data_IF_929370445843
#
_entry.id   IF_929370445843
#
_cell.length_a   1.000
_cell.length_b   1.000
_cell.length_c   1.000
_cell.angle_alpha   90.00
_cell.angle_beta   90.00
_cell.angle_gamma   90.00
#
_symmetry.space_group_name_H-M   'P 1'
#
loop_
_entity.id
_entity.type
_entity.pdbx_description
1 polymer ?
#
# COMPACT_ATOMS: atom_id res chain seq x y z
N UNK A 1 40.97 10.13 45.51
CA UNK A 1 39.50 10.68 45.94
C UNK A 1 39.43 11.81 45.33
N UNK A 2 40.35 12.18 44.25
CA UNK A 2 40.20 12.82 43.51
C UNK A 2 39.29 12.89 42.06
N UNK A 3 39.43 11.59 41.38
CA UNK A 3 38.94 11.10 40.17
C UNK A 3 37.25 10.95 40.22
N UNK A 4 37.06 11.00 41.11
CA UNK A 4 35.37 10.31 41.41
C UNK A 4 34.57 11.73 41.29
N UNK A 5 35.28 13.03 41.94
CA UNK A 5 34.47 14.28 41.90
C UNK A 5 34.78 14.48 40.24
N UNK A 6 35.58 14.70 39.48
CA UNK A 6 35.23 15.02 38.50
C UNK A 6 34.85 14.33 37.24
N UNK A 7 34.42 13.30 37.44
CA UNK A 7 33.20 12.41 36.79
C UNK A 7 32.19 12.80 37.21
N UNK A 8 31.85 13.25 38.34
CA UNK A 8 30.75 13.33 39.03
C UNK A 8 30.08 14.78 38.69
N UNK A 9 30.91 15.79 38.47
CA UNK A 9 31.17 17.19 38.17
C UNK A 9 30.35 17.06 36.21
N UNK A 10 31.39 16.21 35.78
CA UNK A 10 31.31 16.80 34.42
C UNK A 10 29.80 15.78 33.85
N UNK A 11 29.38 14.59 34.47
CA UNK A 11 27.95 14.00 34.27
C UNK A 11 26.97 15.16 34.88
N UNK A 12 27.11 15.50 35.83
CA UNK A 12 26.44 16.74 36.34
C UNK A 12 26.20 18.29 35.47
N UNK A 13 27.23 18.36 35.26
CA UNK A 13 27.20 19.54 34.56
C UNK A 13 26.34 18.74 33.07
N UNK A 14 26.74 17.84 32.45
CA UNK A 14 26.40 17.42 31.02
C UNK A 14 24.25 16.94 31.45
N UNK A 15 24.01 16.62 32.07
CA UNK A 15 22.43 17.03 33.14
C UNK A 15 21.75 18.03 32.76
N UNK A 16 22.78 19.13 33.54
CA UNK A 16 22.01 20.89 33.65
C UNK A 16 22.33 21.45 32.06
N UNK A 17 22.99 20.84 31.23
CA UNK A 17 23.10 21.62 29.56
C UNK A 17 22.20 20.34 29.34
N UNK A 18 21.73 19.11 29.46
CA UNK A 18 20.81 18.28 28.99
C UNK A 18 19.00 18.97 29.22
N UNK A 19 19.14 18.99 30.62
CA UNK A 19 17.93 19.84 30.85
C UNK A 19 17.49 21.28 30.15
N UNK A 20 19.13 21.66 29.53
CA UNK A 20 18.33 22.85 28.54
C UNK A 20 18.22 22.68 27.34
N UNK A 21 18.87 21.68 26.59
CA UNK A 21 18.53 21.29 25.60
C UNK A 21 17.46 20.78 24.80
N UNK A 22 17.09 19.28 25.78
CA UNK A 22 16.39 18.64 25.55
C UNK A 22 14.36 19.57 25.58
N UNK A 23 14.24 20.79 26.09
CA UNK A 23 13.26 21.29 25.63
C UNK A 23 13.00 22.33 24.20
N UNK A 24 14.20 22.32 24.21
CA UNK A 24 14.46 23.00 22.98
C UNK A 24 14.50 22.04 21.50
N UNK A 25 15.37 20.69 21.44
CA UNK A 25 15.00 19.72 20.75
C UNK A 25 13.69 19.40 20.81
N UNK A 26 12.48 19.51 21.49
CA UNK A 26 11.14 18.73 21.68
C UNK A 26 10.56 20.46 21.57
N UNK A 27 11.00 21.55 21.76
CA UNK A 27 10.34 22.83 20.40
C UNK A 27 10.35 22.91 19.31
N UNK A 28 11.43 22.17 18.98
CA UNK A 28 11.79 22.21 17.63
C UNK A 28 11.61 21.15 16.85
N UNK A 29 11.52 19.83 16.85
CA UNK A 29 10.27 18.56 16.45
C UNK A 29 9.18 18.88 16.94
N UNK A 30 8.45 19.99 17.71
CA UNK A 30 7.30 20.54 17.94
C UNK A 30 6.61 21.72 16.63
N UNK A 31 7.55 22.59 16.24
CA UNK A 31 7.77 23.47 15.22
C UNK A 31 7.59 22.96 13.63
N UNK A 32 7.66 21.81 13.42
CA UNK A 32 7.30 21.62 11.99
C UNK A 32 6.00 20.71 11.20
N UNK A 33 4.62 20.74 12.39
CA UNK A 33 3.25 20.58 11.24
C UNK A 33 2.70 21.49 10.88
N UNK A 34 3.19 21.92 10.12
CA UNK A 34 2.32 22.48 8.79
C UNK A 34 0.94 21.39 8.50
N UNK A 35 -0.06 21.32 9.23
CA UNK A 35 -0.94 20.88 9.34
C UNK A 35 -1.85 21.36 7.72
N UNK A 36 -0.75 20.99 6.51
CA UNK A 36 -1.78 21.14 5.34
C UNK A 36 -2.69 20.66 5.51
N UNK A 37 -4.00 21.08 5.74
CA UNK A 37 -5.51 20.90 5.68
C UNK A 37 -5.28 20.04 4.20
N UNK A 38 -4.82 19.18 3.36
CA UNK A 38 -5.68 18.64 2.00
C UNK A 38 -7.12 18.85 2.11
N UNK A 39 -7.58 19.95 2.01
CA UNK A 39 -8.80 19.98 1.18
C UNK A 39 -8.75 18.95 -0.21
N UNK A 40 -9.05 17.33 -0.34
CA UNK A 40 -9.21 17.00 -1.56
C UNK A 40 -10.20 17.80 -1.89
N UNK A 41 -9.90 18.72 -2.94
CA UNK A 41 -10.62 19.47 -3.71
C UNK A 41 -11.35 18.10 -4.76
N UNK A 42 -12.57 18.11 -4.24
CA UNK A 42 -13.93 17.21 -4.83
C UNK A 42 -13.09 17.96 -6.19
N UNK A 43 -12.44 16.65 -7.27
CA UNK A 43 -12.42 17.23 -8.33
C UNK A 43 -13.67 16.03 -8.80
N UNK A 44 -14.41 16.82 -9.57
CA UNK A 44 -15.02 17.20 -10.23
C UNK A 44 -15.81 15.07 -10.63
N UNK A 45 -16.68 14.93 -10.10
CA UNK A 45 -16.35 13.12 -10.14
C UNK A 45 -17.47 12.91 -11.20
N UNK A 46 -17.79 13.98 -12.10
CA UNK A 46 -18.26 13.77 -13.27
C UNK A 46 -17.82 13.36 -14.46
N UNK A 47 -16.86 12.66 -14.28
CA UNK A 47 -16.07 11.71 -15.17
C UNK A 47 -15.71 10.21 -14.81
N UNK A 48 -15.05 10.57 -13.97
CA UNK A 48 -14.71 8.90 -12.59
C UNK A 48 -15.60 7.78 -13.12
N UNK A 49 -14.86 6.61 -13.55
CA UNK A 49 -16.24 5.78 -13.61
C UNK A 49 -15.49 4.47 -12.59
N UNK A 50 -15.86 3.95 -11.84
CA UNK A 50 -15.82 2.80 -11.17
C UNK A 50 -16.64 1.40 -11.86
N UNK A 51 -16.08 0.30 -12.23
CA UNK A 51 -16.94 -0.63 -12.80
C UNK A 51 -16.31 -2.05 -11.96
N UNK A 52 -17.15 -3.28 -11.30
CA UNK A 52 -16.72 -4.56 -10.98
C UNK A 52 -16.79 -5.07 -12.54
N UNK A 53 -15.53 -5.86 -12.49
CA UNK A 53 -14.98 -6.67 -14.00
C UNK A 53 -15.20 -8.10 -13.36
N UNK A 54 -16.08 -8.43 -14.28
CA UNK A 54 -16.66 -10.07 -13.83
C UNK A 54 -16.11 -10.87 -15.10
N UNK A 55 -15.12 -11.82 -14.38
CA UNK A 55 -14.45 -12.69 -15.56
C UNK A 55 -14.99 -13.97 -15.19
N UNK A 56 -14.76 -14.62 -16.64
CA UNK A 56 -15.21 -16.20 -16.85
C UNK A 56 -14.28 -16.88 -16.12
N UNK A 57 -14.97 -18.30 -15.28
CA UNK A 57 -14.33 -19.68 -15.15
C UNK A 57 -12.73 -19.70 -15.57
N UNK A 58 -11.55 -19.98 -15.13
CA UNK A 58 -10.41 -21.04 -16.25
C UNK A 58 -10.61 -21.89 -15.89
N UNK A 59 -9.22 -22.74 -15.84
CA UNK A 59 -8.91 -24.50 -15.79
C UNK A 59 -8.29 -24.61 -14.41
N UNK A 60 -7.55 -23.90 -14.38
CA UNK A 60 -6.84 -23.65 -12.90
C UNK A 60 -7.66 -23.59 -11.83
N UNK A 61 -7.11 -24.10 -10.88
CA UNK A 61 -8.06 -24.69 -9.53
C UNK A 61 -8.61 -22.74 -8.60
N UNK A 62 -7.79 -21.97 -9.01
CA UNK A 62 -7.49 -21.00 -8.23
C UNK A 62 -8.61 -19.64 -9.74
N UNK A 63 -9.31 -20.19 -10.49
CA UNK A 63 -9.54 -19.57 -11.37
C UNK A 63 -10.99 -20.40 -11.79
N UNK A 64 -11.24 -21.55 -11.18
CA UNK A 64 -12.39 -22.35 -10.97
C UNK A 64 -13.57 -21.49 -11.11
N UNK A 65 -13.98 -20.77 -10.66
CA UNK A 65 -15.13 -20.04 -10.17
C UNK A 65 -15.17 -18.61 -10.43
N UNK A 66 -14.36 -18.06 -11.47
CA UNK A 66 -14.19 -16.88 -12.22
C UNK A 66 -12.96 -15.98 -11.34
N UNK A 67 -13.17 -15.19 -11.30
CA UNK A 67 -12.45 -13.87 -11.17
C UNK A 67 -13.18 -12.37 -10.74
N UNK A 68 -13.12 -11.29 -9.97
CA UNK A 68 -13.40 -10.29 -10.21
C UNK A 68 -12.80 -9.14 -9.68
N UNK A 69 -12.51 -7.86 -10.71
CA UNK A 69 -11.30 -6.72 -10.18
C UNK A 69 -12.24 -5.52 -10.49
N UNK A 70 -11.91 -4.41 -9.56
CA UNK A 70 -11.96 -3.19 -10.05
C UNK A 70 -11.32 -2.44 -10.94
N UNK A 71 -12.03 -1.75 -12.03
CA UNK A 71 -11.51 -1.00 -13.02
C UNK A 71 -11.60 0.80 -12.22
N UNK A 72 -10.88 1.37 -12.19
CA UNK A 72 -10.99 2.83 -12.44
C UNK A 72 -10.86 3.53 -13.50
N UNK A 73 -11.53 4.18 -13.94
CA UNK A 73 -11.35 4.97 -15.40
C UNK A 73 -11.71 6.26 -15.06
N UNK A 74 -10.49 7.17 -15.52
CA UNK A 74 -10.62 8.78 -15.36
C UNK A 74 -10.58 9.60 -16.69
N UNK A 75 -11.12 9.38 -17.70
CA UNK A 75 -10.76 9.61 -18.72
C UNK A 75 -10.52 11.12 -18.69
N UNK A 76 -10.57 12.23 -18.34
CA UNK A 76 -10.13 13.52 -18.08
C UNK A 76 -8.62 13.57 -18.37
N UNK A 77 -8.06 12.58 -17.13
CA UNK A 77 -6.13 12.56 -16.97
C UNK A 77 -5.79 10.94 -17.44
N UNK A 78 -6.44 10.91 -18.73
CA UNK A 78 -6.14 9.58 -19.32
C UNK A 78 -5.84 8.48 -18.46
N UNK A 79 -6.61 8.32 -17.14
CA UNK A 79 -6.19 7.12 -16.24
C UNK A 79 -7.15 6.04 -16.30
N UNK A 80 -7.49 4.54 -16.87
CA UNK A 80 -7.82 3.26 -16.63
C UNK A 80 -6.67 2.33 -15.92
N UNK A 81 -7.06 2.11 -14.63
CA UNK A 81 -6.44 1.33 -14.06
C UNK A 81 -7.03 -0.09 -13.71
N UNK A 82 -6.86 -0.82 -13.21
CA UNK A 82 -7.68 -2.61 -12.76
C UNK A 82 -6.99 -3.15 -11.46
N UNK A 83 -7.54 -2.85 -10.53
CA UNK A 83 -7.17 -3.57 -9.35
C UNK A 83 -7.85 -4.94 -9.21
N UNK A 84 -6.39 -5.71 -9.55
CA UNK A 84 -6.84 -7.46 -9.06
C UNK A 84 -6.65 -7.57 -6.94
N UNK A 85 -7.77 -7.68 -6.69
CA UNK A 85 -7.77 -8.27 -5.30
C UNK A 85 -7.06 -9.65 -5.26
N UNK A 86 -6.54 -10.82 -4.81
CA UNK A 86 -6.58 -11.89 -3.96
C UNK A 86 -5.63 -12.43 -5.30
N UNK A 87 -4.45 -11.95 -5.81
CA UNK A 87 -3.06 -12.50 -7.01
C UNK A 87 -2.56 -13.56 -5.54
N UNK A 88 -1.91 -13.99 -6.42
CA UNK A 88 -0.75 -15.08 -5.67
C UNK A 88 0.70 -14.70 -6.06
N UNK A 89 1.33 -14.74 -5.50
CA UNK A 89 2.80 -14.88 -5.63
C UNK A 89 2.91 -17.12 -5.87
N UNK A 90 3.27 -17.40 -7.17
CA UNK A 90 3.24 -18.85 -7.69
C UNK A 90 4.74 -19.30 -7.26
N UNK A 91 5.95 -18.65 -6.79
CA UNK A 91 7.10 -18.88 -6.46
C UNK A 91 7.04 -19.00 -4.82
N UNK A 92 6.28 -19.28 -4.10
CA UNK A 92 5.35 -19.36 -2.87
C UNK A 92 5.85 -21.08 -3.26
N UNK A 93 6.69 -21.49 -1.88
CA UNK A 93 6.52 -23.44 -2.05
C UNK A 93 5.33 -23.26 -1.35
N UNK A 94 4.84 -24.82 -1.94
CA UNK A 94 3.47 -25.76 -1.80
C UNK A 94 2.68 -24.39 -1.78
N UNK A 95 2.39 -23.49 -2.82
CA UNK A 95 1.36 -23.27 -2.92
C UNK A 95 -0.19 -23.82 -3.34
N UNK A 96 -0.32 -24.88 -3.92
CA UNK A 96 -1.54 -25.65 -4.48
C UNK A 96 -2.49 -26.03 -3.20
N UNK A 97 -1.10 -26.74 -2.47
CA UNK A 97 -1.64 -26.79 -0.67
C UNK A 97 -2.15 -25.55 0.39
N UNK A 98 -1.40 -24.63 0.11
CA UNK A 98 -1.78 -23.74 1.11
C UNK A 98 -3.31 -22.68 -0.09
N UNK A 99 -3.15 -22.91 -0.70
CA UNK A 99 -4.41 -22.33 -1.38
C UNK A 99 -5.29 -23.19 -1.03
N UNK A 100 -5.20 -24.72 -0.83
CA UNK A 100 -6.15 -25.30 -0.25
C UNK A 100 -6.91 -25.26 1.01
N UNK A 101 -5.87 -24.51 1.89
CA UNK A 101 -6.05 -24.01 3.32
C UNK A 101 -6.53 -22.99 3.72
N UNK A 102 -6.30 -21.95 2.48
CA UNK A 102 -6.74 -20.91 2.38
C UNK A 102 -5.67 -19.90 3.29
N UNK A 103 -4.18 -20.18 3.20
CA UNK A 103 -2.94 -19.74 4.06
C UNK A 103 -2.36 -18.96 3.17
N UNK A 104 -2.90 -18.34 1.71
CA UNK A 104 -1.71 -18.05 0.82
C UNK A 104 -1.90 -16.47 1.26
N UNK A 105 -0.68 -15.89 1.04
CA UNK A 105 -0.32 -14.39 1.03
C UNK A 105 -1.07 -13.84 -0.06
N UNK A 106 -2.12 -13.35 -0.34
CA UNK A 106 -3.21 -12.43 -0.98
C UNK A 106 -2.42 -10.92 -1.41
N UNK A 107 -2.09 -10.85 -2.88
CA UNK A 107 -1.36 -9.48 -3.22
C UNK A 107 -2.58 -8.98 -3.65
N UNK A 108 -2.35 -7.33 -3.92
CA UNK A 108 -2.70 -6.62 -4.87
C UNK A 108 -1.96 -6.68 -5.85
N UNK A 109 -2.77 -7.06 -7.46
CA UNK A 109 -1.67 -6.56 -8.19
C UNK A 109 -3.17 -5.00 -9.24
N UNK A 110 -2.16 -4.29 -9.99
CA UNK A 110 -2.92 -3.53 -10.45
C UNK A 110 -1.93 -3.17 -11.63
N UNK A 111 -2.57 -3.00 -12.89
CA UNK A 111 -2.26 -3.14 -14.06
C UNK A 111 -3.45 -2.37 -15.06
N UNK A 112 -3.01 -1.80 -16.04
CA UNK A 112 -4.07 -1.14 -17.17
C UNK A 112 -5.49 -2.10 -17.36
N UNK A 113 -6.11 -0.95 -17.78
CA UNK A 113 -7.26 -2.23 -18.37
C UNK A 113 -6.96 -2.92 -19.29
N UNK A 114 -6.80 -2.15 -20.58
CA UNK A 114 -6.02 -3.15 -21.95
C UNK A 114 -5.10 -3.88 -21.91
N UNK A 115 -3.94 -3.95 -20.75
CA UNK A 115 -3.25 -5.47 -20.31
C UNK A 115 -4.41 -6.54 -19.49
N UNK A 116 -4.82 -5.96 -18.82
CA UNK A 116 -6.03 -6.61 -18.02
C UNK A 116 -6.87 -7.80 -19.17
N UNK A 117 -7.45 -6.92 -20.23
CA UNK A 117 -8.26 -7.64 -21.15
C UNK A 117 -7.57 -8.26 -21.66
N UNK A 118 -6.54 -8.13 -22.38
CA UNK A 118 -5.79 -8.95 -22.92
C UNK A 118 -4.88 -9.97 -22.55
N UNK A 119 -4.67 -10.30 -21.54
CA UNK A 119 -4.64 -11.74 -20.57
C UNK A 119 -5.79 -12.19 -20.60
N UNK A 120 -7.02 -12.01 -20.18
CA UNK A 120 -8.31 -12.60 -20.56
C UNK A 120 -8.48 -13.43 -21.58
N UNK A 121 -7.95 -12.41 -23.09
CA UNK A 121 -8.35 -12.52 -24.01
C UNK A 121 -6.90 -14.17 -24.85
N UNK A 122 -6.04 -13.55 -24.40
CA UNK A 122 -4.86 -14.91 -24.63
C UNK A 122 -5.60 -16.13 -24.12
N UNK A 123 -6.01 -16.01 -22.53
CA UNK A 123 -6.53 -17.41 -22.02
C UNK A 123 -7.80 -17.86 -22.83
N UNK A 124 -8.78 -17.25 -23.44
CA UNK A 124 -9.89 -17.37 -24.22
C UNK A 124 -10.91 -17.13 -23.11
N UNK A 125 -11.37 -16.74 -22.06
CA UNK A 125 -11.70 -16.02 -21.23
C UNK A 125 -12.73 -14.46 -21.87
N UNK A 126 -13.96 -14.36 -21.17
CA UNK A 126 -14.60 -13.01 -21.24
C UNK A 126 -14.63 -12.42 -20.08
N UNK A 127 -14.43 -11.25 -20.10
CA UNK A 127 -14.75 -10.37 -19.05
C UNK A 127 -15.78 -9.56 -19.27
N UNK A 128 -16.85 -9.47 -18.37
CA UNK A 128 -18.04 -8.57 -18.58
C UNK A 128 -17.91 -7.21 -17.34
#
# INVERSE_FOLDING_TARGET
MLTFVFYFKALYSKREDMRRIVPVVIGLLLFSVDVVSQEDAFVDADSVRLSLLTCAPGKEIYSLFGHTAIRYESPEKHIDWVFNYGMFDFDTPDFIWRFVKGETDYLLGVTTYAHFLEEYRYYNRSVW
#
